data_IF_638491135755
#
_entry.id   IF_638491135755
#
_cell.length_a   1.000
_cell.length_b   1.000
_cell.length_c   1.000
_cell.angle_alpha   90.00
_cell.angle_beta   90.00
_cell.angle_gamma   90.00
#
_symmetry.space_group_name_H-M   'P 1'
#
loop_
_entity.id
_entity.type
_entity.pdbx_description
1 polymer ?
#
# COMPACT_ATOMS: atom_id res chain seq x y z
N UNK A 1 -7.74 60.27 17.09
CA UNK A 1 -8.27 58.93 16.95
C UNK A 1 -7.47 58.82 15.28
N UNK A 2 -6.93 59.76 14.19
CA UNK A 2 -6.56 59.35 13.41
C UNK A 2 -4.90 59.25 12.96
N UNK A 3 -4.13 59.65 14.13
CA UNK A 3 -3.28 59.71 13.78
C UNK A 3 -2.04 57.50 14.64
N UNK A 4 -2.87 57.24 15.70
CA UNK A 4 -2.18 56.10 15.95
C UNK A 4 -2.79 54.58 14.51
N UNK A 5 -3.87 54.83 13.84
CA UNK A 5 -3.94 54.48 12.58
C UNK A 5 -3.40 54.83 11.74
N UNK A 6 -2.57 55.92 11.58
CA UNK A 6 -1.70 56.26 10.32
C UNK A 6 -0.38 55.80 10.91
N UNK A 7 0.08 56.40 11.76
CA UNK A 7 1.17 55.10 12.65
C UNK A 7 0.85 53.55 12.61
N UNK A 8 0.44 53.10 12.96
CA UNK A 8 -0.29 51.56 12.73
C UNK A 8 -0.04 51.25 11.19
N UNK A 9 -0.38 52.20 10.11
CA UNK A 9 -0.37 52.06 8.83
C UNK A 9 0.93 51.85 7.82
N UNK A 10 1.51 53.19 8.27
CA UNK A 10 2.81 53.73 7.88
C UNK A 10 3.96 52.43 9.04
N UNK A 11 3.80 51.83 9.77
CA UNK A 11 4.39 50.64 10.47
C UNK A 11 4.49 49.46 9.71
N UNK A 12 3.11 49.39 8.96
CA UNK A 12 2.52 48.22 8.62
C UNK A 12 3.41 48.11 7.10
N UNK A 13 3.24 49.34 7.08
CA UNK A 13 3.85 49.91 5.52
C UNK A 13 5.38 49.49 5.30
N UNK A 14 6.30 50.06 6.51
CA UNK A 14 7.33 49.84 6.82
C UNK A 14 8.02 47.92 6.85
N UNK A 15 7.44 47.14 7.56
CA UNK A 15 7.61 45.94 7.50
C UNK A 15 6.76 45.13 6.05
N UNK A 16 5.90 45.92 5.46
CA UNK A 16 6.10 44.98 4.05
C UNK A 16 7.43 45.45 3.43
N UNK A 17 7.12 46.59 3.04
CA UNK A 17 8.85 47.01 2.64
C UNK A 17 9.78 46.63 2.83
N UNK A 18 10.32 45.96 3.84
CA UNK A 18 11.70 45.63 4.60
C UNK A 18 11.65 44.66 4.73
N UNK A 19 10.87 43.23 5.05
CA UNK A 19 10.99 41.79 4.95
C UNK A 19 10.31 41.41 4.42
N UNK A 20 11.30 40.21 3.83
CA UNK A 20 11.14 39.44 2.43
C UNK A 20 9.80 38.32 2.78
N UNK A 21 8.63 38.79 2.54
CA UNK A 21 7.20 38.01 3.16
C UNK A 21 6.69 37.09 2.26
N UNK A 22 7.71 37.13 1.11
CA UNK A 22 7.67 35.91 0.24
C UNK A 22 8.34 34.67 0.74
N UNK A 23 9.72 34.71 1.58
CA UNK A 23 10.09 33.99 1.86
C UNK A 23 10.19 33.32 2.76
N UNK A 24 9.05 33.84 3.68
CA UNK A 24 8.00 33.31 4.81
C UNK A 24 6.84 32.49 4.12
N UNK A 25 6.45 33.18 3.14
CA UNK A 25 5.34 32.15 1.82
C UNK A 25 5.63 30.87 1.38
N UNK A 26 6.87 31.15 1.17
CA UNK A 26 7.80 30.01 0.67
C UNK A 26 8.38 28.64 1.24
N UNK A 27 8.22 29.41 2.94
CA UNK A 27 8.80 28.30 3.84
C UNK A 27 7.33 27.13 4.16
N UNK A 28 6.51 28.29 3.76
CA UNK A 28 5.09 27.89 4.51
C UNK A 28 4.48 26.70 3.26
N UNK A 29 4.48 27.33 2.21
CA UNK A 29 4.20 26.20 1.04
C UNK A 29 4.83 24.80 0.79
N UNK A 30 6.49 25.15 1.15
CA UNK A 30 7.49 24.08 1.38
C UNK A 30 6.78 22.85 2.50
N UNK A 31 6.53 23.93 3.77
CA UNK A 31 6.27 22.89 4.96
C UNK A 31 4.81 22.15 4.32
N UNK A 32 3.99 22.68 3.83
CA UNK A 32 2.41 22.28 3.27
C UNK A 32 2.90 21.23 2.78
N UNK A 33 3.55 21.22 1.66
CA UNK A 33 4.14 20.09 0.83
C UNK A 33 4.65 18.83 1.02
N UNK A 34 5.51 19.08 2.22
CA UNK A 34 6.55 18.27 2.90
C UNK A 34 4.98 17.51 3.85
N UNK A 35 4.25 17.85 4.69
CA UNK A 35 2.93 17.27 5.23
C UNK A 35 2.15 16.79 4.22
N UNK A 36 1.84 17.08 3.34
CA UNK A 36 0.81 16.65 2.33
C UNK A 36 1.95 15.08 1.59
N UNK A 37 3.23 15.18 1.70
CA UNK A 37 3.74 14.42 1.23
C UNK A 37 3.97 13.14 1.89
N UNK A 38 3.80 13.54 3.50
CA UNK A 38 4.22 12.64 4.73
C UNK A 38 2.93 11.77 4.87
N UNK A 39 1.90 12.25 4.45
CA UNK A 39 0.18 11.37 4.82
C UNK A 39 0.32 11.08 4.01
N UNK A 40 0.62 10.76 2.25
CA UNK A 40 0.98 9.95 1.75
C UNK A 40 1.49 8.43 2.06
N UNK A 41 2.91 8.88 2.16
CA UNK A 41 4.37 7.88 2.82
C UNK A 41 4.02 7.42 4.09
N UNK A 42 2.96 7.68 4.92
CA UNK A 42 2.54 7.04 6.45
C UNK A 42 2.47 6.02 6.55
N UNK A 43 3.81 4.85 5.74
CA UNK A 43 3.84 3.09 6.68
C UNK A 43 5.13 3.75 7.60
N UNK A 44 5.05 3.59 9.12
CA UNK A 44 6.36 4.00 9.93
C UNK A 44 7.60 3.44 9.82
N UNK A 45 7.95 1.84 9.00
CA UNK A 45 8.83 1.13 8.83
C UNK A 45 10.06 1.36 7.75
N UNK A 46 10.33 2.20 6.85
CA UNK A 46 11.32 2.20 5.94
C UNK A 46 12.29 3.10 5.73
N UNK A 47 11.78 4.04 6.11
CA UNK A 47 12.28 5.93 5.89
C UNK A 47 12.57 6.38 7.34
N UNK A 48 13.57 6.12 8.74
CA UNK A 48 13.74 7.27 9.45
C UNK A 48 14.87 8.03 9.00
N UNK A 49 15.06 8.11 8.26
CA UNK A 49 16.40 9.19 7.58
C UNK A 49 15.42 10.19 6.80
N UNK A 50 14.19 9.83 5.77
CA UNK A 50 13.68 11.11 5.07
C UNK A 50 12.69 11.62 6.09
N UNK A 51 12.27 11.17 7.33
CA UNK A 51 11.19 11.89 8.16
C UNK A 51 12.50 13.12 8.71
N UNK A 52 13.90 12.71 9.04
CA UNK A 52 14.65 14.28 8.84
C UNK A 52 14.79 15.24 7.85
N UNK A 53 15.07 14.86 6.98
CA UNK A 53 15.23 15.65 5.56
C UNK A 53 13.77 16.49 5.34
N UNK A 54 12.81 16.08 5.95
CA UNK A 54 11.38 16.76 5.22
C UNK A 54 11.14 17.61 6.24
N UNK A 55 11.35 17.34 7.49
CA UNK A 55 11.47 18.04 9.13
C UNK A 55 12.77 19.07 8.99
N UNK A 56 13.19 18.79 8.56
CA UNK A 56 15.44 19.86 8.18
C UNK A 56 14.96 21.04 7.46
N UNK A 57 13.76 21.00 5.97
CA UNK A 57 13.61 21.60 5.24
C UNK A 57 13.13 23.19 5.36
N UNK A 58 12.44 23.27 6.53
CA UNK A 58 12.19 24.68 7.29
C UNK A 58 13.73 25.57 7.70
N UNK A 59 14.84 24.77 7.99
CA UNK A 59 15.48 25.48 8.86
C UNK A 59 16.24 25.96 7.63
N UNK A 60 16.74 25.69 6.25
CA UNK A 60 17.45 27.02 5.32
C UNK A 60 16.90 28.09 5.50
N UNK A 61 15.25 27.44 5.35
CA UNK A 61 14.13 29.10 5.26
C UNK A 61 14.51 29.83 6.29
N UNK A 62 14.51 29.60 7.27
CA UNK A 62 14.66 30.30 8.35
C UNK A 62 16.11 30.81 8.74
N UNK A 63 17.40 30.28 8.52
CA UNK A 63 17.99 30.69 8.33
C UNK A 63 18.43 31.88 7.43
N UNK A 64 18.01 31.81 6.38
CA UNK A 64 18.05 32.54 5.27
C UNK A 64 17.20 33.63 5.12
N UNK A 65 16.07 33.90 6.05
CA UNK A 65 15.41 34.79 6.07
C UNK A 65 15.86 35.71 7.40
N UNK A 66 16.48 34.83 8.30
CA UNK A 66 16.88 35.88 8.96
C UNK A 66 18.52 36.52 8.90
N UNK A 67 19.46 36.07 8.05
CA UNK A 67 20.45 36.54 7.20
C UNK A 67 20.04 37.76 6.28
N UNK A 68 18.98 36.96 5.70
CA UNK A 68 18.43 38.33 4.68
C UNK A 68 17.84 39.85 5.66
N UNK A 69 17.01 39.56 6.53
CA UNK A 69 16.84 39.99 7.71
C UNK A 69 17.80 41.06 8.20
N UNK A 70 18.88 40.44 8.69
CA UNK A 70 19.94 41.21 9.23
C UNK A 70 20.99 41.97 8.35
N UNK A 71 21.17 41.84 7.11
CA UNK A 71 22.21 42.37 6.19
C UNK A 71 20.89 43.14 5.09
N UNK A 72 19.77 43.47 5.15
CA UNK A 72 19.13 44.09 4.77
C UNK A 72 18.84 43.90 3.30
N UNK A 73 19.06 43.02 2.64
CA UNK A 73 19.71 42.34 1.23
C UNK A 73 18.26 41.72 0.89
N UNK A 74 17.33 42.81 -0.26
CA UNK A 74 16.25 42.42 -0.65
C UNK A 74 16.49 41.64 -2.34
N UNK A 75 16.66 40.22 -2.10
CA UNK A 75 17.04 39.64 -3.32
C UNK A 75 15.68 38.43 -3.62
N UNK A 76 15.39 39.51 -4.34
CA UNK A 76 13.39 38.92 -5.02
C UNK A 76 13.84 37.10 -5.70
N UNK A 77 15.19 37.00 -6.45
CA UNK A 77 15.35 35.47 -6.40
C UNK A 77 15.71 34.36 -5.65
N UNK A 78 16.12 34.98 -4.56
CA UNK A 78 16.34 34.32 -2.92
C UNK A 78 15.12 33.08 -2.81
N UNK A 79 13.88 33.53 -2.94
CA UNK A 79 12.48 32.57 -2.48
C UNK A 79 12.37 31.58 -3.52
N UNK A 80 12.80 31.99 -4.42
CA UNK A 80 11.92 31.29 -6.01
C UNK A 80 13.36 30.15 -5.67
N UNK A 81 14.45 30.36 -5.21
CA UNK A 81 15.85 29.28 -4.97
C UNK A 81 15.74 28.36 -4.21
N UNK A 82 15.08 29.22 -3.39
CA UNK A 82 14.65 28.22 -1.81
C UNK A 82 13.82 27.34 -2.10
N UNK A 83 12.68 27.30 -2.83
CA UNK A 83 11.62 26.55 -3.11
C UNK A 83 11.94 25.53 -4.21
N UNK A 84 12.77 25.70 -5.52
CA UNK A 84 13.48 24.76 -5.71
C UNK A 84 14.07 23.66 -5.25
N UNK A 85 15.28 24.21 -4.61
CA UNK A 85 15.77 23.48 -3.20
C UNK A 85 14.80 22.65 -2.81
N UNK A 86 13.52 23.19 -2.03
CA UNK A 86 12.85 22.51 -1.55
C UNK A 86 11.69 21.32 -2.45
N UNK A 87 11.87 21.49 -3.71
CA UNK A 87 10.84 20.79 -4.38
C UNK A 87 12.38 19.46 -5.19
N UNK A 88 13.66 20.05 -4.88
CA UNK A 88 14.86 18.94 -5.44
C UNK A 88 14.83 17.50 -4.04
N UNK A 89 14.57 18.54 -2.40
CA UNK A 89 14.97 17.92 -1.58
C UNK A 89 13.71 16.57 -1.84
N UNK A 90 12.22 17.01 -1.85
CA UNK A 90 10.83 16.27 -1.67
C UNK A 90 10.99 15.73 -2.92
N UNK A 91 11.65 15.64 -4.21
CA UNK A 91 11.89 14.78 -5.09
C UNK A 91 12.87 13.99 -4.94
N UNK A 92 13.98 14.02 -4.04
CA UNK A 92 14.90 13.21 -3.58
C UNK A 92 14.36 12.24 -2.71
N UNK A 93 13.50 12.78 -1.54
CA UNK A 93 13.28 11.80 -0.77
C UNK A 93 11.75 11.17 -1.79
N UNK A 94 11.22 11.10 -2.79
CA UNK A 94 10.09 10.42 -2.90
C UNK A 94 10.73 9.63 -3.89
N UNK A 95 12.04 9.91 -4.70
CA UNK A 95 13.11 9.15 -5.81
C UNK A 95 13.30 7.67 -4.85
N UNK A 96 13.76 7.92 -4.17
CA UNK A 96 14.19 6.80 -2.52
C UNK A 96 12.92 6.09 -2.22
N UNK A 97 11.42 6.39 -2.40
CA UNK A 97 10.36 5.40 -2.30
C UNK A 97 9.68 4.99 -3.57
N UNK A 98 10.74 4.93 -4.83
CA UNK A 98 9.91 4.91 -6.01
C UNK A 98 9.78 3.57 -6.55
N UNK A 99 9.75 2.66 -5.26
CA UNK A 99 9.15 1.22 -5.59
C UNK A 99 7.23 1.68 -4.85
N UNK A 100 7.23 2.51 -4.53
CA UNK A 100 5.20 2.50 -4.02
C UNK A 100 4.86 3.60 -4.76
N UNK A 101 3.56 2.68 -5.50
CA UNK A 101 3.28 3.98 -6.77
C UNK A 101 2.64 4.71 -6.60
N UNK A 102 1.83 5.61 -5.36
CA UNK A 102 1.15 6.68 -5.25
C UNK A 102 2.65 7.64 -4.85
N UNK A 103 3.86 7.35 -4.87
CA UNK A 103 5.34 8.59 -4.73
C UNK A 103 5.40 8.90 -6.39
N UNK A 104 5.29 7.79 -6.99
CA UNK A 104 5.78 7.91 -8.51
C UNK A 104 4.58 9.60 -9.27
N UNK A 105 3.33 9.14 -8.46
CA UNK A 105 2.35 10.01 -9.40
C UNK A 105 2.44 11.13 -8.64
N UNK A 106 2.99 11.47 -7.22
CA UNK A 106 3.77 12.76 -6.63
C UNK A 106 4.90 13.22 -7.21
N UNK A 107 5.64 12.05 -7.47
CA UNK A 107 6.76 12.75 -8.28
C UNK A 107 6.78 13.91 -9.79
N UNK A 108 5.71 13.15 -10.63
CA UNK A 108 5.29 13.73 -12.06
C UNK A 108 4.80 15.52 -11.16
N UNK A 109 3.94 15.73 -10.17
CA UNK A 109 3.22 16.40 -9.55
C UNK A 109 4.63 17.38 -9.35
N UNK A 110 5.62 16.97 -8.99
CA UNK A 110 6.63 18.11 -8.09
C UNK A 110 7.20 18.00 -9.55
N UNK A 111 8.18 18.06 -10.43
CA UNK A 111 7.97 17.74 -11.77
C UNK A 111 8.00 19.12 -12.34
N UNK A 112 6.38 18.71 -12.41
CA UNK A 112 5.44 19.99 -12.84
C UNK A 112 5.75 21.24 -12.39
N UNK A 113 5.58 21.33 -10.55
CA UNK A 113 5.79 22.24 -10.46
C UNK A 113 7.05 23.29 -9.84
N UNK A 114 7.99 22.13 -10.28
CA UNK A 114 9.47 22.88 -10.67
C UNK A 114 9.44 23.19 -11.98
N UNK A 115 9.11 22.94 -13.06
CA UNK A 115 9.27 23.00 -14.21
C UNK A 115 8.78 24.40 -14.11
N UNK A 116 7.75 25.14 -13.54
CA UNK A 116 6.32 26.31 -13.30
C UNK A 116 7.53 27.21 -13.13
N UNK A 117 8.46 27.10 -11.78
CA UNK A 117 9.41 28.18 -10.81
C UNK A 117 10.41 28.00 -11.68
N UNK A 118 11.00 26.86 -12.10
CA UNK A 118 12.45 27.11 -13.11
C UNK A 118 11.62 28.26 -13.96
N UNK A 119 10.69 28.47 -14.72
CA UNK A 119 10.25 29.02 -15.87
C UNK A 119 10.46 30.38 -15.30
N UNK A 120 9.75 31.05 -13.97
CA UNK A 120 9.42 32.00 -13.54
C UNK A 120 11.05 32.39 -13.11
N UNK A 121 11.77 31.72 -12.30
CA UNK A 121 13.12 32.31 -12.04
C UNK A 121 14.32 32.80 -13.32
N UNK A 122 13.85 32.07 -14.61
CA UNK A 122 14.41 32.49 -15.75
C UNK A 122 13.74 33.22 -16.51
N UNK A 123 12.48 33.85 -15.91
CA UNK A 123 12.29 35.74 -16.51
C UNK A 123 12.66 36.34 -15.85
N UNK A 124 12.75 36.19 -14.23
CA UNK A 124 13.44 36.95 -13.29
C UNK A 124 14.49 37.60 -13.38
N UNK A 125 15.68 36.53 -13.92
CA UNK A 125 17.06 36.28 -14.28
C UNK A 125 17.47 37.05 -15.84
N UNK A 126 16.68 36.77 -16.62
CA UNK A 126 16.74 37.51 -18.01
C UNK A 126 15.82 38.76 -18.34
N UNK A 127 15.35 39.29 -17.18
CA UNK A 127 14.57 40.79 -17.09
C UNK A 127 13.54 40.37 -18.00
N UNK A 128 12.84 39.39 -18.98
CA UNK A 128 12.00 38.93 -19.86
C UNK A 128 10.90 39.13 -18.54
N UNK A 129 9.41 40.20 -19.22
CA UNK A 129 8.11 39.20 -18.74
C UNK A 129 7.42 39.58 -19.75
N UNK A 130 6.68 38.52 -19.56
CA UNK A 130 5.15 38.19 -20.88
C UNK A 130 4.60 39.15 -20.63
N UNK A 131 3.94 39.63 -21.76
CA UNK A 131 3.30 40.60 -21.94
C UNK A 131 1.57 39.95 -22.57
N UNK A 132 0.82 41.12 -22.02
CA UNK A 132 -0.67 40.45 -22.58
C UNK A 132 -1.18 39.21 -21.88
N UNK A 133 -1.51 38.59 -23.52
CA UNK A 133 -2.52 37.03 -23.04
C UNK A 133 -1.61 36.03 -22.25
N UNK A 134 -0.17 36.04 -22.65
CA UNK A 134 0.79 35.34 -22.58
C UNK A 134 0.83 35.55 -20.83
N UNK A 135 1.03 36.42 -20.16
CA UNK A 135 1.00 36.97 -18.96
C UNK A 135 -0.05 35.89 -18.00
N UNK A 136 -1.32 36.36 -18.51
CA UNK A 136 -2.48 35.58 -18.32
C UNK A 136 -2.85 34.49 -18.27
N UNK A 137 -2.21 33.50 -19.18
CA UNK A 137 -2.19 32.63 -19.47
C UNK A 137 -1.04 31.24 -18.53
N UNK A 138 -0.53 32.29 -18.40
CA UNK A 138 1.41 31.22 -17.75
C UNK A 138 0.39 31.82 -15.80
N UNK A 139 -0.34 32.83 -15.28
CA UNK A 139 -0.96 33.39 -14.04
C UNK A 139 -1.56 31.99 -13.87
N UNK A 140 -2.78 31.84 -15.10
CA UNK A 140 -3.58 30.67 -15.06
C UNK A 140 -2.92 29.18 -14.76
N UNK A 141 -1.87 29.02 -15.43
CA UNK A 141 -1.01 27.81 -15.10
C UNK A 141 -0.82 27.98 -13.85
N UNK A 142 0.17 28.96 -13.12
CA UNK A 142 0.25 28.87 -11.82
C UNK A 142 -0.75 28.27 -11.06
N UNK A 143 -2.17 29.07 -10.94
CA UNK A 143 -3.54 28.52 -10.67
C UNK A 143 -3.43 26.85 -10.44
N UNK A 144 -3.27 26.45 -11.65
CA UNK A 144 -3.76 24.88 -12.58
C UNK A 144 -2.74 24.38 -11.43
N UNK A 145 -1.77 24.72 -11.63
CA UNK A 145 -0.87 23.43 -10.79
C UNK A 145 -1.10 23.58 -9.17
N UNK A 146 -1.95 24.03 -8.67
CA UNK A 146 -2.74 23.69 -7.68
C UNK A 146 -3.61 22.97 -7.50
N UNK A 147 -3.88 22.98 -8.53
CA UNK A 147 -5.34 21.97 -8.59
C UNK A 147 -4.87 20.58 -8.91
N UNK A 148 -3.61 20.44 -9.69
CA UNK A 148 -3.42 19.40 -10.42
C UNK A 148 -2.73 18.68 -8.63
N UNK A 149 -1.83 19.25 -8.50
CA UNK A 149 -1.08 19.02 -6.97
C UNK A 149 -2.66 18.41 -5.93
N UNK A 150 -3.71 18.68 -5.76
CA UNK A 150 -4.74 18.46 -4.88
C UNK A 150 -5.17 16.89 -6.05
N UNK A 151 -5.84 17.43 -6.98
CA UNK A 151 -5.78 15.83 -7.80
C UNK A 151 -5.23 14.70 -7.87
N UNK A 152 -4.08 14.75 -7.92
CA UNK A 152 -3.05 14.16 -7.85
C UNK A 152 -2.69 13.18 -6.23
N UNK A 153 -2.79 13.98 -5.57
CA UNK A 153 -3.10 13.92 -3.84
C UNK A 153 -4.00 12.83 -3.52
N UNK A 154 -5.20 13.50 -4.25
CA UNK A 154 -6.76 12.81 -3.80
C UNK A 154 -6.60 11.15 -4.64
N UNK A 155 -5.88 11.26 -5.99
CA UNK A 155 -5.60 10.14 -6.77
C UNK A 155 -4.49 9.17 -5.31
N UNK A 156 -3.14 9.49 -4.68
CA UNK A 156 -2.81 8.86 -4.33
C UNK A 156 -3.53 7.95 -2.71
N UNK A 157 -3.99 8.75 -1.83
CA UNK A 157 -4.93 8.54 -1.15
C UNK A 157 -5.55 7.17 -1.54
N UNK A 158 -6.53 7.70 -2.95
CA UNK A 158 -7.29 6.36 -3.53
C UNK A 158 -6.77 4.88 -3.78
N UNK A 159 -5.49 5.55 -4.27
CA UNK A 159 -4.52 4.13 -4.12
C UNK A 159 -4.53 3.55 -3.04
N UNK A 160 -3.73 4.28 -1.91
CA UNK A 160 -3.55 3.82 -0.61
C UNK A 160 -4.71 3.12 -0.13
N UNK A 161 -6.36 3.30 -0.06
CA UNK A 161 -7.31 2.79 0.38
C UNK A 161 -6.79 1.56 -0.23
N UNK A 162 -6.88 1.26 -1.72
CA UNK A 162 -7.27 0.01 -2.49
C UNK A 162 -6.34 -0.72 -2.49
N UNK A 163 -4.57 -0.23 -2.04
CA UNK A 163 -3.64 -1.36 -1.48
C UNK A 163 -4.28 -2.17 -0.31
N UNK A 164 -4.92 -1.03 0.24
CA UNK A 164 -4.69 -1.32 2.00
C UNK A 164 -6.18 -2.61 1.84
N UNK A 165 -7.16 -2.67 1.19
CA UNK A 165 -8.06 -3.61 0.89
C UNK A 165 -7.51 -4.87 0.60
N UNK A 166 -7.05 -4.74 -0.41
CA UNK A 166 -6.02 -6.00 -1.46
C UNK A 166 -5.85 -6.46 -0.53
N UNK A 167 -4.70 -6.20 0.40
CA UNK A 167 -3.99 -6.78 1.63
C UNK A 167 -4.53 -7.76 2.36
N UNK A 168 -5.48 -6.15 2.83
CA UNK A 168 -7.01 -7.82 3.61
C UNK A 168 -7.50 -8.83 2.72
N UNK A 169 -7.79 -8.26 1.62
CA UNK A 169 -8.41 -9.47 1.14
C UNK A 169 -7.60 -10.58 0.77
N UNK A 170 -6.48 -10.63 0.99
CA UNK A 170 -5.39 -11.75 0.43
C UNK A 170 -5.21 -12.73 1.79
N UNK A 171 -5.11 -11.48 3.38
CA UNK A 171 -4.79 -12.44 4.56
C UNK A 171 -6.21 -13.41 4.64
N UNK A 172 -7.50 -12.79 4.10
CA UNK A 172 -8.50 -13.66 4.28
C UNK A 172 -8.65 -14.70 3.42
N UNK A 173 -8.01 -14.66 2.39
CA UNK A 173 -7.80 -15.80 1.40
C UNK A 173 -7.42 -16.87 1.93
N UNK A 174 -6.11 -16.53 2.52
CA UNK A 174 -5.06 -16.97 2.93
C UNK A 174 -5.59 -18.05 3.87
N UNK A 175 -6.26 -17.52 5.04
CA UNK A 175 -6.72 -17.40 6.65
C UNK A 175 -8.10 -19.16 5.78
N UNK A 176 -8.63 -19.07 4.61
CA UNK A 176 -9.83 -19.49 4.27
C UNK A 176 -8.70 -20.66 3.59
N UNK A 177 -7.86 -20.28 3.21
CA UNK A 177 -7.15 -21.52 2.31
C UNK A 177 -6.92 -22.93 3.49
N UNK A 178 -6.35 -22.39 4.53
CA UNK A 178 -5.53 -22.58 5.56
C UNK A 178 -6.70 -23.47 6.50
N UNK A 179 -7.89 -23.15 6.87
CA UNK A 179 -9.02 -24.05 7.06
C UNK A 179 -9.32 -25.26 6.38
N UNK A 180 -9.55 -24.51 4.77
CA UNK A 180 -9.97 -26.00 3.90
C UNK A 180 -8.51 -26.58 3.28
N UNK A 181 -7.57 -26.80 3.88
CA UNK A 181 -6.11 -27.43 3.87
C UNK A 181 -6.42 -28.26 4.87
N UNK A 182 -6.88 -27.57 6.12
CA UNK A 182 -6.83 -28.68 7.37
C UNK A 182 -8.05 -29.64 7.16
N UNK A 183 -9.23 -28.96 6.80
CA UNK A 183 -10.48 -30.07 6.51
C UNK A 183 -10.15 -31.07 5.68
N UNK A 184 -9.23 -30.79 4.21
CA UNK A 184 -8.93 -31.78 3.92
C UNK A 184 -7.96 -32.92 4.14
N UNK A 185 -7.24 -32.30 4.84
CA UNK A 185 -5.86 -33.64 5.76
C UNK A 185 -7.30 -34.21 6.77
N UNK A 186 -8.27 -33.69 7.49
CA UNK A 186 -8.74 -34.39 8.20
C UNK A 186 -9.92 -35.44 7.20
N UNK A 187 -10.44 -35.20 6.49
CA UNK A 187 -11.11 -36.09 5.67
C UNK A 187 -10.33 -37.07 4.97
N UNK A 188 -9.44 -36.65 4.35
CA UNK A 188 -8.20 -37.71 3.88
C UNK A 188 -8.08 -38.71 5.24
N UNK A 189 -7.59 -38.50 6.01
CA UNK A 189 -7.85 -39.06 7.23
C UNK A 189 -8.86 -40.23 7.55
N UNK A 190 -10.23 -39.57 7.34
CA UNK A 190 -11.26 -40.38 8.01
C UNK A 190 -11.62 -41.53 6.86
N UNK A 191 -11.64 -40.98 5.74
CA UNK A 191 -11.14 -42.04 4.39
C UNK A 191 -9.97 -42.91 4.13
N UNK A 192 -9.30 -42.64 5.08
CA UNK A 192 -8.05 -43.75 4.84
C UNK A 192 -8.60 -44.75 5.73
N UNK A 193 -8.96 -44.49 6.84
CA UNK A 193 -9.65 -45.50 8.25
C UNK A 193 -10.92 -45.74 8.09
N UNK A 194 -11.29 -44.89 7.12
CA UNK A 194 -12.94 -46.02 7.34
C UNK A 194 -12.42 -47.18 5.96
N UNK A 195 -11.92 -46.78 4.79
CA UNK A 195 -11.36 -47.79 4.06
C UNK A 195 -10.37 -48.82 4.74
N UNK A 196 -9.99 -48.54 5.66
CA UNK A 196 -9.15 -49.73 6.36
C UNK A 196 -10.43 -50.56 6.85
N UNK A 197 -11.03 -49.98 7.46
CA UNK A 197 -12.01 -50.91 8.66
C UNK A 197 -12.74 -51.74 8.01
N UNK A 198 -12.85 -51.11 6.23
CA UNK A 198 -14.29 -51.75 5.21
C UNK A 198 -13.10 -53.53 5.08
N UNK A 199 -12.18 -52.88 4.72
CA UNK A 199 -11.25 -53.63 4.02
C UNK A 199 -10.81 -54.97 4.87
N UNK A 200 -10.77 -54.56 6.20
CA UNK A 200 -10.83 -55.95 7.28
C UNK A 200 -11.79 -56.40 7.62
N UNK A 201 -13.17 -55.50 7.34
CA UNK A 201 -14.21 -56.54 7.32
C UNK A 201 -14.85 -57.30 6.33
N UNK A 202 -14.50 -57.08 5.37
CA UNK A 202 -14.53 -57.62 4.06
C UNK A 202 -13.62 -58.68 3.96
N UNK A 203 -12.20 -58.73 4.34
CA UNK A 203 -11.43 -60.10 4.80
C UNK A 203 -11.94 -60.55 5.63
N UNK A 204 -12.63 -60.46 6.50
CA UNK A 204 -13.23 -61.32 8.08
C UNK A 204 -14.30 -61.62 7.14
N UNK A 205 -15.58 -61.25 6.34
CA UNK A 205 -16.57 -62.01 5.64
C UNK A 205 -15.93 -62.89 4.28
N UNK A 206 -15.00 -62.71 4.03
CA UNK A 206 -14.77 -63.78 3.34
C UNK A 206 -14.12 -64.95 3.66
N UNK A 207 -13.09 -64.80 5.36
CA UNK A 207 -12.96 -65.80 6.20
C UNK A 207 -14.23 -66.85 6.12
N UNK A 208 -15.42 -66.38 7.11
CA UNK A 208 -16.39 -66.92 7.54
C UNK A 208 -17.53 -67.11 6.29
N UNK A 209 -17.09 -66.89 5.14
CA UNK A 209 -17.77 -67.49 4.08
C UNK A 209 -17.56 -68.66 3.52
N UNK A 210 -15.83 -68.42 3.10
CA UNK A 210 -14.71 -69.81 3.28
C UNK A 210 -15.07 -70.97 4.69
N UNK A 211 -14.80 -70.70 5.55
CA UNK A 211 -15.34 -71.46 6.43
C UNK A 211 -17.03 -72.12 6.23
N UNK A 212 -17.87 -71.66 6.59
CA UNK A 212 -18.98 -71.84 5.53
C UNK A 212 -19.38 -72.55 4.11
N UNK A 213 -18.47 -72.54 3.47
CA UNK A 213 -19.08 -73.63 2.46
C UNK A 213 -17.97 -74.77 2.73
N UNK A 214 -16.93 -74.53 3.39
CA UNK A 214 -15.92 -76.17 4.08
C UNK A 214 -16.90 -76.90 5.21
N UNK A 215 -17.38 -76.31 5.64
CA UNK A 215 -18.44 -77.16 6.18
C UNK A 215 -19.82 -77.83 5.40
N UNK A 216 -20.10 -76.56 5.42
CA UNK A 216 -21.21 -77.36 3.89
C UNK A 216 -20.87 -78.66 2.96
N UNK A 217 -19.39 -78.59 2.93
CA UNK A 217 -18.92 -79.25 1.99
C UNK A 217 -18.56 -80.80 3.06
N UNK A 218 -18.67 -80.81 4.27
CA UNK A 218 -18.29 -81.82 5.14
C UNK A 218 -19.58 -82.06 5.53
N UNK A 219 -20.56 -81.60 5.62
CA UNK A 219 -22.13 -82.03 5.87
C UNK A 219 -22.56 -82.64 4.82
N UNK A 220 -22.54 -82.35 3.98
CA UNK A 220 -22.96 -83.41 2.25
C UNK A 220 -22.19 -84.77 2.49
N UNK A 221 -20.95 -84.45 2.71
CA UNK A 221 -19.93 -85.55 2.56
C UNK A 221 -20.63 -86.87 3.73
N UNK A 222 -20.63 -86.44 5.40
CA UNK A 222 -21.01 -86.72 6.50
C UNK A 222 -23.12 -87.59 6.07
N UNK A 223 -23.64 -86.80 5.37
CA UNK A 223 -24.61 -87.43 4.95
C UNK A 223 -24.88 -88.41 4.01
N UNK A 224 -24.05 -88.45 2.63
CA UNK A 224 -23.58 -88.93 2.25
C UNK A 224 -23.16 -90.77 2.78
N UNK A 225 -22.19 -90.40 3.34
CA UNK A 225 -21.63 -91.48 4.02
C UNK A 225 -22.94 -92.04 5.33
N UNK A 226 -23.68 -91.48 5.91
CA UNK A 226 -24.82 -91.90 6.87
C UNK A 226 -25.96 -92.66 5.68
N UNK A 227 -26.40 -91.62 4.82
CA UNK A 227 -27.24 -92.20 3.25
C UNK A 227 -26.86 -93.96 2.99
N UNK A 228 -25.41 -94.40 2.84
CA UNK A 228 -24.92 -95.35 2.63
C UNK A 228 -24.74 -96.31 3.54
N UNK A 229 -24.49 -95.84 4.75
CA UNK A 229 -24.86 -96.68 5.95
C UNK A 229 -26.16 -97.38 6.34
N UNK A 230 -27.04 -96.47 5.91
CA UNK A 230 -28.45 -96.72 5.90
C UNK A 230 -28.59 -97.58 4.57
N UNK A 231 -28.65 -97.27 3.10
CA UNK A 231 -28.47 -98.64 2.02
C UNK A 231 -28.11 -99.85 2.46
N UNK A 232 -26.56 -99.71 2.65
CA UNK A 232 -26.15 -101.02 3.94
C UNK A 232 -26.78 -101.84 4.43
N UNK A 233 -27.21 -101.21 5.72
CA UNK A 233 -27.85 -101.89 6.61
C UNK A 233 -29.46 -102.09 6.52
N UNK A 234 -29.99 -101.24 5.07
CA UNK A 234 -31.56 -101.54 4.89
C UNK A 234 -31.09 -103.25 3.62
N UNK A 235 -30.26 -103.20 3.12
CA UNK A 235 -30.00 -104.64 2.56
C UNK A 235 -29.43 -105.60 2.95
N UNK A 236 -28.92 -105.70 4.20
CA UNK A 236 -28.84 -106.47 5.27
C UNK A 236 -29.96 -106.56 6.13
N UNK A 237 -31.04 -106.12 6.31
CA UNK A 237 -32.21 -106.53 6.89
C UNK A 237 -33.47 -106.83 6.29
N UNK A 238 -33.45 -106.62 4.80
CA UNK A 238 -34.05 -107.62 3.89
C UNK A 238 -33.20 -108.89 3.46
#
# INVERSE_FOLDING_TARGET
MNDEARYWKDQALYWKTHANWDLLAAATTALLLAVLVRSVLDKPRHLPRARAWLLALWVPAVVGFGVTAALRYQNSLLDDWYQLFAYGVVAAVLWQVRHYRPAITLLWAIAWLAAYRGIVLGQKTLGVQFVGTVAGTFKALGKANFLLLLGLFGVAMYQKKTLAKEQAQRAEEEAQRQQVAARNIELERLVAERRATLTQQAAELQAALAELRTTQQQLIQSEKMASLGELTAGIAHE
#
